data_IF_172428740756
#
_entry.id   IF_172428740756
#
_cell.length_a   1.000
_cell.length_b   1.000
_cell.length_c   1.000
_cell.angle_alpha   90.00
_cell.angle_beta   90.00
_cell.angle_gamma   90.00
#
_symmetry.space_group_name_H-M   'P 1'
#
loop_
_entity.id
_entity.type
_entity.pdbx_description
1 polymer ?
#
# COMPACT_ATOMS: atom_id res chain seq x y z
N UNK A 1 -9.59 3.55 -2.45
CA UNK A 1 -8.83 5.14 -2.59
C UNK A 1 -7.94 5.46 -3.90
N UNK A 2 -8.15 6.28 -4.09
CA UNK A 2 -7.74 6.53 -5.79
C UNK A 2 -6.55 7.40 -5.59
N UNK A 3 -5.11 7.44 -6.36
CA UNK A 3 -4.33 8.76 -7.11
C UNK A 3 -5.21 9.40 -8.06
N UNK A 4 -4.45 10.41 -8.09
CA UNK A 4 -4.84 11.67 -9.05
C UNK A 4 -5.56 11.01 -10.73
N UNK A 5 -4.99 9.46 -10.37
CA UNK A 5 -5.51 9.14 -11.53
C UNK A 5 -7.39 8.96 -11.84
N UNK A 6 -7.96 8.60 -10.68
CA UNK A 6 -9.36 8.69 -10.05
C UNK A 6 -10.10 10.07 -10.27
N UNK A 7 -9.52 10.91 -10.38
CA UNK A 7 -9.96 12.42 -10.27
C UNK A 7 -10.78 12.88 -11.77
N UNK A 8 -11.15 11.74 -12.36
CA UNK A 8 -12.15 11.99 -13.23
C UNK A 8 -13.47 12.08 -13.08
N UNK A 9 -14.60 12.78 -13.82
CA UNK A 9 -16.09 12.85 -13.81
C UNK A 9 -16.63 11.25 -14.06
N UNK A 10 -15.68 10.59 -14.88
CA UNK A 10 -15.81 9.14 -15.11
C UNK A 10 -15.92 8.03 -13.96
N UNK A 11 -15.05 8.31 -12.83
CA UNK A 11 -14.83 7.36 -11.90
C UNK A 11 -15.62 8.03 -10.85
N UNK A 12 -15.59 9.14 -10.37
CA UNK A 12 -16.22 9.49 -9.59
C UNK A 12 -17.81 9.86 -9.90
N UNK A 13 -18.49 9.87 -10.76
CA UNK A 13 -19.87 9.94 -10.92
C UNK A 13 -20.34 8.65 -10.73
N UNK A 14 -19.64 6.97 -11.31
CA UNK A 14 -20.40 6.03 -10.51
C UNK A 14 -20.42 5.72 -8.84
N UNK A 15 -18.95 6.29 -8.28
CA UNK A 15 -18.95 5.97 -6.69
C UNK A 15 -19.69 6.82 -6.09
N UNK A 16 -20.32 7.87 -6.73
CA UNK A 16 -21.56 8.84 -5.99
C UNK A 16 -22.80 7.86 -6.17
N UNK A 17 -22.98 7.44 -7.36
CA UNK A 17 -24.35 6.47 -7.65
C UNK A 17 -24.25 5.06 -7.18
N UNK A 18 -23.14 4.83 -6.69
CA UNK A 18 -23.32 3.60 -5.81
C UNK A 18 -23.31 4.02 -4.33
N UNK A 19 -23.39 5.08 -4.01
CA UNK A 19 -22.80 5.57 -2.48
C UNK A 19 -21.57 4.79 -2.06
N UNK A 20 -20.44 4.46 -2.49
CA UNK A 20 -19.45 4.10 -2.73
C UNK A 20 -18.30 4.83 -1.79
N UNK A 21 -18.40 4.38 -0.99
CA UNK A 21 -17.18 5.60 -0.15
C UNK A 21 -15.67 5.44 -0.29
N UNK A 22 -15.34 6.75 -0.94
CA UNK A 22 -13.92 7.09 -1.85
C UNK A 22 -12.87 8.12 -0.87
N UNK A 23 -11.53 7.92 -1.11
CA UNK A 23 -10.85 9.04 -0.91
C UNK A 23 -9.74 9.08 -1.89
N UNK A 24 -9.97 10.59 -2.56
CA UNK A 24 -9.30 10.18 -4.00
C UNK A 24 -8.36 11.83 -4.05
N UNK A 25 -7.28 11.68 -4.51
CA UNK A 25 -6.06 12.78 -4.45
C UNK A 25 -6.66 13.62 -5.73
N UNK A 26 -6.95 14.91 -5.56
CA UNK A 26 -7.49 15.73 -6.14
C UNK A 26 -6.26 15.95 -7.41
N UNK A 27 -6.24 16.54 -8.37
CA UNK A 27 -5.51 17.45 -9.65
C UNK A 27 -5.75 19.02 -8.50
N UNK A 28 -4.12 19.57 -9.20
CA UNK A 28 -4.68 21.11 -8.73
C UNK A 28 -5.49 21.90 -9.06
N UNK A 29 -5.98 21.29 -10.71
CA UNK A 29 -7.05 22.50 -11.49
C UNK A 29 -8.59 21.77 -11.33
N UNK A 30 -8.68 21.23 -10.55
CA UNK A 30 -10.14 20.70 -10.06
C UNK A 30 -10.74 21.81 -9.36
N UNK A 31 -11.95 22.34 -10.26
CA UNK A 31 -13.25 23.34 -9.74
C UNK A 31 -14.11 22.19 -8.48
N UNK A 32 -14.15 23.55 -7.34
CA UNK A 32 -15.21 22.95 -6.40
C UNK A 32 -15.65 24.32 -5.59
N UNK A 33 -17.48 23.74 -5.53
CA UNK A 33 -18.26 24.93 -4.80
C UNK A 33 -17.98 24.43 -3.65
N UNK A 34 -17.63 25.78 -2.98
CA UNK A 34 -17.72 26.07 -1.45
C UNK A 34 -18.77 27.38 -0.78
N UNK A 35 -19.90 27.05 -0.13
CA UNK A 35 -20.61 28.26 0.37
C UNK A 35 -21.04 29.03 -1.24
N UNK A 36 -21.70 28.08 -2.03
CA UNK A 36 -22.20 28.23 -3.32
C UNK A 36 -21.24 28.86 -4.73
N UNK A 37 -20.16 29.16 -4.15
CA UNK A 37 -19.43 29.42 -5.12
C UNK A 37 -18.30 28.42 -5.76
N UNK A 38 -17.69 28.52 -6.96
CA UNK A 38 -16.81 27.40 -7.55
C UNK A 38 -15.62 28.41 -7.71
N UNK A 39 -14.63 27.41 -6.57
CA UNK A 39 -13.48 28.04 -7.03
C UNK A 39 -12.43 26.66 -7.58
N UNK A 40 -11.15 26.96 -7.97
CA UNK A 40 -10.11 26.14 -8.32
C UNK A 40 -9.51 25.67 -6.52
N UNK A 41 -9.43 23.87 -6.74
CA UNK A 41 -9.02 23.60 -5.86
C UNK A 41 -7.52 24.06 -4.42
N UNK A 42 -6.71 24.55 -5.21
CA UNK A 42 -5.92 25.21 -4.78
C UNK A 42 -6.20 26.31 -4.28
N UNK A 43 -6.71 27.37 -4.52
CA UNK A 43 -7.65 28.56 -3.65
C UNK A 43 -8.15 27.63 -2.43
N UNK A 44 -8.85 27.45 -2.65
CA UNK A 44 -9.60 26.57 -1.20
C UNK A 44 -8.61 25.95 -0.53
N UNK A 45 -7.33 25.19 -0.93
CA UNK A 45 -6.53 24.73 0.11
C UNK A 45 -5.75 25.93 0.72
N UNK A 46 -5.39 26.61 0.13
CA UNK A 46 -4.81 28.07 0.77
C UNK A 46 -5.52 28.32 1.47
N UNK A 47 -6.55 28.75 1.74
CA UNK A 47 -7.60 29.34 2.79
C UNK A 47 -8.15 28.16 3.78
N UNK A 48 -7.77 26.86 3.29
CA UNK A 48 -7.96 25.97 4.35
C UNK A 48 -7.44 26.24 5.61
N UNK A 49 -8.69 26.01 6.76
CA UNK A 49 -7.39 26.16 8.20
C UNK A 49 -7.50 24.94 8.71
N UNK A 50 -5.68 24.64 8.70
CA UNK A 50 -5.00 23.80 9.51
C UNK A 50 -5.53 23.47 11.01
N UNK A 51 -6.14 22.63 11.14
CA UNK A 51 -6.91 22.35 12.77
C UNK A 51 -5.94 21.44 13.12
N UNK A 52 -5.33 20.93 12.68
CA UNK A 52 -4.06 19.72 13.91
C UNK A 52 -3.17 19.52 12.99
N UNK A 53 -1.93 19.40 13.82
CA UNK A 53 -1.00 18.67 13.54
C UNK A 53 -0.55 17.40 13.86
N UNK A 54 0.47 16.76 13.49
CA UNK A 54 0.92 15.31 13.68
C UNK A 54 2.38 14.68 13.19
N UNK A 55 3.33 14.51 14.22
CA UNK A 55 4.49 14.17 13.62
C UNK A 55 4.43 12.66 13.54
N UNK A 56 5.22 12.81 12.41
CA UNK A 56 5.06 11.38 11.65
C UNK A 56 7.03 10.94 11.50
N UNK A 57 7.25 9.52 11.61
CA UNK A 57 8.53 9.39 11.34
C UNK A 57 8.58 8.55 10.85
N UNK A 58 9.38 8.83 9.51
CA UNK A 58 9.54 7.58 8.19
C UNK A 58 11.33 6.89 8.15
N UNK A 59 11.33 6.19 8.31
CA UNK A 59 12.67 5.75 7.68
C UNK A 59 13.16 5.42 6.36
N UNK A 60 14.08 6.42 5.94
CA UNK A 60 14.27 6.52 5.03
C UNK A 60 16.02 5.44 4.65
N UNK A 61 15.83 4.55 4.76
CA UNK A 61 17.20 3.84 4.65
C UNK A 61 17.90 3.43 5.82
N UNK A 62 18.39 4.32 6.73
CA UNK A 62 19.59 4.15 7.92
C UNK A 62 18.97 5.24 8.57
N UNK A 63 18.40 6.34 8.06
CA UNK A 63 18.23 7.54 8.71
C UNK A 63 16.28 7.62 9.08
N UNK A 64 16.20 8.21 10.48
CA UNK A 64 14.82 8.84 10.34
C UNK A 64 14.63 10.20 10.18
N UNK A 65 13.37 10.66 9.21
CA UNK A 65 13.06 11.71 8.38
C UNK A 65 11.64 11.86 9.38
N UNK A 66 11.69 13.07 10.14
CA UNK A 66 10.64 13.56 11.01
C UNK A 66 9.60 14.52 10.07
N UNK A 67 8.40 14.36 9.98
CA UNK A 67 7.48 15.02 8.93
C UNK A 67 6.73 15.56 9.90
N UNK A 68 6.47 16.88 10.25
CA UNK A 68 5.03 16.81 10.74
C UNK A 68 4.30 17.72 9.99
N UNK A 69 2.86 17.19 9.95
CA UNK A 69 2.16 16.88 8.68
C UNK A 69 0.76 18.09 9.53
N UNK A 70 0.83 19.16 8.84
CA UNK A 70 -0.93 19.95 9.38
C UNK A 70 -1.82 19.88 8.80
N UNK A 71 -3.00 19.55 9.06
CA UNK A 71 -4.10 18.92 8.42
C UNK A 71 -5.34 19.51 8.99
N UNK A 72 -6.01 19.80 7.47
CA UNK A 72 -7.46 20.68 7.96
C UNK A 72 -8.16 20.28 6.96
N UNK A 73 -10.11 20.34 6.65
CA UNK A 73 -10.98 20.26 6.24
C UNK A 73 -12.01 21.64 5.84
N UNK A 74 -12.31 20.91 4.53
CA UNK A 74 -13.39 22.40 4.29
C UNK A 74 -14.64 21.14 3.71
N UNK A 75 -15.93 21.58 4.03
CA UNK A 75 -17.41 20.75 3.17
C UNK A 75 -17.19 21.14 1.50
N UNK A 76 -17.64 20.94 0.98
CA UNK A 76 -17.19 21.01 -0.51
C UNK A 76 -18.44 20.37 -1.44
N UNK A 77 -18.76 21.15 -2.77
CA UNK A 77 -19.29 20.02 -3.48
C UNK A 77 -18.97 20.04 -5.21
N UNK A 78 -19.31 19.25 -5.89
CA UNK A 78 -18.60 19.39 -7.24
C UNK A 78 -20.19 20.26 -8.05
N UNK A 79 -19.40 20.98 -9.20
CA UNK A 79 -20.10 21.63 -9.79
C UNK A 79 -21.31 20.65 -10.49
N UNK A 80 -22.64 21.66 -10.64
CA UNK A 80 -23.89 20.79 -11.04
C UNK A 80 -24.52 19.52 -9.92
N UNK A 81 -23.91 19.66 -8.79
CA UNK A 81 -23.90 18.44 -7.85
C UNK A 81 -24.56 18.72 -6.21
N UNK A 82 -25.69 18.33 -5.81
CA UNK A 82 -25.45 18.42 -4.53
C UNK A 82 -24.85 17.70 -3.31
N UNK A 83 -24.50 16.81 -3.43
CA UNK A 83 -23.73 15.73 -2.66
C UNK A 83 -22.90 17.03 -1.77
N UNK A 84 -22.44 16.53 -0.48
CA UNK A 84 -21.43 16.99 0.47
C UNK A 84 -20.43 15.95 0.18
N UNK A 85 -19.65 16.59 0.09
CA UNK A 85 -17.66 16.13 -0.13
C UNK A 85 -17.08 17.14 0.56
N UNK A 86 -15.79 16.26 1.28
CA UNK A 86 -14.90 16.97 2.31
C UNK A 86 -13.77 17.25 1.69
N UNK A 87 -13.51 18.29 1.38
CA UNK A 87 -11.87 18.70 1.03
C UNK A 87 -11.04 17.98 2.28
N UNK A 88 -10.72 17.19 2.05
CA UNK A 88 -9.06 17.24 3.36
C UNK A 88 -7.26 17.71 2.75
N UNK A 89 -6.75 18.62 3.00
CA UNK A 89 -5.78 19.41 2.76
C UNK A 89 -4.81 18.54 3.79
N UNK A 90 -3.52 18.10 3.45
CA UNK A 90 -3.02 17.95 3.82
C UNK A 90 -1.33 18.90 3.96
N UNK A 91 -0.37 19.72 4.33
CA UNK A 91 1.30 20.16 4.66
C UNK A 91 1.75 19.38 4.87
N UNK A 92 2.88 19.47 4.68
CA UNK A 92 3.90 18.73 5.62
C UNK A 92 4.93 17.79 4.76
N UNK A 93 4.27 16.99 3.64
CA UNK A 93 4.60 16.19 3.09
C UNK A 93 5.40 16.86 1.62
N UNK A 94 6.27 17.49 1.38
CA UNK A 94 6.73 17.84 0.48
C UNK A 94 6.65 19.32 0.16
N UNK A 95 7.00 20.06 -0.98
CA UNK A 95 6.91 21.38 -1.30
C UNK A 95 5.17 21.50 -1.61
N UNK A 96 4.60 20.82 -2.05
CA UNK A 96 3.45 21.13 -2.42
C UNK A 96 1.78 20.30 -1.56
N UNK A 97 1.01 21.02 -1.26
CA UNK A 97 0.01 20.35 0.06
C UNK A 97 -0.64 19.50 -0.79
N UNK A 98 -0.66 18.14 -0.11
CA UNK A 98 -2.07 16.97 -0.89
C UNK A 98 -3.30 17.06 -0.08
N UNK A 99 -4.09 17.21 -1.92
CA UNK A 99 -5.45 17.71 -1.48
C UNK A 99 -6.30 16.71 -1.79
N UNK A 100 -7.17 16.01 -0.97
CA UNK A 100 -7.93 14.83 -0.76
C UNK A 100 -9.44 15.18 -0.76
N UNK A 101 -10.20 14.19 -1.82
CA UNK A 101 -11.46 14.56 -1.85
C UNK A 101 -12.24 13.14 -1.14
N UNK A 102 -12.86 13.06 -0.13
CA UNK A 102 -13.78 12.56 0.23
C UNK A 102 -15.47 12.27 0.39
N UNK A 103 -16.04 11.49 0.43
CA UNK A 103 -17.70 11.52 0.94
C UNK A 103 -18.15 11.22 1.92
N UNK A 104 -17.03 10.89 2.80
CA UNK A 104 -17.13 10.15 4.52
C UNK A 104 -17.36 11.21 5.00
N UNK A 105 -18.66 11.47 6.05
CA UNK A 105 -18.81 12.95 6.73
C UNK A 105 -17.77 12.91 7.64
N UNK A 106 -17.21 14.30 7.42
CA UNK A 106 -16.59 14.46 8.55
C UNK A 106 -16.74 15.14 9.73
N UNK A 107 -17.19 14.68 11.21
CA UNK A 107 -17.49 15.68 12.13
C UNK A 107 -16.64 16.61 12.48
N UNK A 108 -14.93 17.05 11.92
CA UNK A 108 -14.19 18.00 12.83
C UNK A 108 -13.65 17.06 13.86
N UNK A 109 -13.46 15.83 14.39
CA UNK A 109 -13.01 14.97 15.13
C UNK A 109 -11.35 15.25 14.43
N UNK A 110 -10.13 15.20 15.28
CA UNK A 110 -8.97 15.01 15.12
C UNK A 110 -8.55 13.77 14.64
N UNK A 111 -9.19 12.43 15.06
CA UNK A 111 -8.73 10.85 14.85
C UNK A 111 -10.04 10.50 13.71
N UNK A 112 -10.91 10.98 13.41
CA UNK A 112 -11.56 11.44 11.84
C UNK A 112 -10.74 11.51 11.27
N UNK A 113 -10.04 13.14 11.02
CA UNK A 113 -9.22 13.48 10.28
C UNK A 113 -8.41 12.52 10.26
N UNK A 114 -7.13 12.61 11.16
CA UNK A 114 -5.98 11.64 11.27
C UNK A 114 -6.11 10.53 10.58
N UNK A 115 -7.46 9.42 10.79
CA UNK A 115 -7.68 8.12 9.83
C UNK A 115 -7.40 8.38 8.32
N UNK A 116 -8.12 9.32 7.84
CA UNK A 116 -8.76 9.55 6.26
C UNK A 116 -7.09 9.80 5.84
N UNK A 117 -6.24 10.99 6.70
CA UNK A 117 -4.77 11.14 6.21
C UNK A 117 -3.88 10.12 6.43
N UNK A 118 -4.04 9.47 6.73
CA UNK A 118 -3.24 7.58 7.73
C UNK A 118 -3.54 6.89 6.25
N UNK A 119 -4.88 6.58 6.32
CA UNK A 119 -5.69 5.66 5.29
C UNK A 119 -4.53 6.23 3.45
N UNK A 120 -4.35 7.66 3.43
CA UNK A 120 -3.70 7.86 2.55
C UNK A 120 -2.35 7.62 2.11
N UNK A 121 -1.78 7.92 3.60
CA UNK A 121 -0.17 7.82 3.70
C UNK A 121 0.12 6.12 3.43
N UNK A 122 -0.79 5.18 3.95
CA UNK A 122 -0.69 3.56 3.50
C UNK A 122 -0.85 3.71 2.04
N UNK A 123 -1.45 4.25 1.21
CA UNK A 123 -1.07 3.92 -0.26
C UNK A 123 -0.02 3.86 -0.56
N UNK A 124 1.20 3.91 -0.45
CA UNK A 124 2.52 4.01 -0.49
C UNK A 124 2.93 2.63 -0.26
N UNK A 125 2.48 1.81 0.83
CA UNK A 125 2.77 0.32 1.23
C UNK A 125 2.05 -0.67 0.39
N UNK A 126 0.91 -0.21 -0.48
CA UNK A 126 0.57 -1.14 -1.65
C UNK A 126 1.59 -0.61 -2.64
N UNK A 127 1.92 0.29 -3.31
CA UNK A 127 2.68 0.51 -4.28
C UNK A 127 4.36 -0.04 -4.00
N UNK A 128 4.48 -0.29 -2.57
CA UNK A 128 6.11 -0.90 -2.28
C UNK A 128 5.69 -2.38 -2.43
N UNK A 129 4.60 -2.59 -2.20
CA UNK A 129 4.21 -4.26 -1.71
C UNK A 129 4.18 -4.84 -3.55
N UNK A 130 4.15 -3.81 -4.57
CA UNK A 130 3.22 -4.31 -5.70
C UNK A 130 4.66 -4.58 -6.34
N UNK A 131 5.61 -3.51 -5.67
CA UNK A 131 7.37 -3.29 -6.38
C UNK A 131 8.05 -4.68 -5.87
N UNK A 132 7.69 -4.95 -4.39
CA UNK A 132 8.15 -6.36 -3.90
C UNK A 132 8.15 -7.56 -4.59
N UNK A 133 6.74 -8.10 -4.72
CA UNK A 133 6.14 -9.01 -5.55
C UNK A 133 6.73 -8.78 -6.93
N UNK A 134 6.69 -8.20 -7.67
CA UNK A 134 7.43 -7.92 -8.88
C UNK A 134 9.01 -8.51 -8.60
N UNK A 135 9.75 -7.62 -7.69
CA UNK A 135 11.62 -7.72 -7.31
C UNK A 135 11.59 -9.24 -7.67
N UNK A 136 10.70 -9.01 -6.34
CA UNK A 136 11.02 -10.85 -5.71
C UNK A 136 10.71 -11.81 -6.75
N UNK A 137 9.41 -11.68 -6.92
CA UNK A 137 8.98 -12.84 -7.91
C UNK A 137 9.42 -12.63 -9.08
N UNK A 138 10.35 -12.32 -9.83
CA UNK A 138 10.54 -11.99 -11.16
C UNK A 138 9.61 -11.61 -11.97
N UNK A 139 8.34 -11.26 -11.44
CA UNK A 139 6.90 -11.43 -12.72
C UNK A 139 7.35 -11.10 -14.03
N UNK A 140 7.93 -10.06 -14.18
CA UNK A 140 8.23 -9.75 -15.50
C UNK A 140 9.20 -10.47 -16.32
N UNK A 141 9.52 -11.23 -15.62
CA UNK A 141 10.42 -12.67 -16.68
C UNK A 141 9.56 -14.00 -16.50
N UNK A 142 8.24 -14.20 -16.33
CA UNK A 142 7.30 -14.54 -16.40
C UNK A 142 6.91 -14.59 -17.77
N UNK A 143 6.98 -16.15 -18.62
CA UNK A 143 6.61 -16.10 -19.80
C UNK A 143 5.88 -17.42 -19.71
N UNK A 144 4.55 -17.25 -20.27
CA UNK A 144 3.36 -18.28 -20.12
C UNK A 144 2.73 -18.08 -21.19
N UNK A 145 2.52 -19.11 -22.20
CA UNK A 145 2.08 -19.28 -23.56
C UNK A 145 0.30 -18.66 -23.56
N UNK A 146 -0.43 -19.23 -22.44
CA UNK A 146 -1.89 -18.73 -22.14
C UNK A 146 -2.11 -18.14 -21.14
N UNK A 147 -2.99 -17.14 -21.21
CA UNK A 147 -3.68 -16.32 -20.29
C UNK A 147 -4.10 -17.07 -18.98
N UNK A 148 -4.89 -18.04 -19.00
CA UNK A 148 -5.70 -18.88 -17.71
C UNK A 148 -3.93 -19.48 -17.10
N UNK A 149 -3.03 -19.76 -17.95
CA UNK A 149 -1.72 -20.53 -16.94
C UNK A 149 -0.93 -18.79 -16.15
N UNK A 150 -1.21 -17.98 -17.27
CA UNK A 150 -0.74 -16.53 -16.53
C UNK A 150 -1.71 -16.32 -15.04
N UNK A 151 -2.98 -16.25 -15.04
CA UNK A 151 -3.88 -16.14 -14.30
C UNK A 151 -3.57 -17.55 -12.95
N UNK A 152 -3.22 -18.21 -13.16
CA UNK A 152 -2.70 -19.56 -12.35
C UNK A 152 -1.18 -18.89 -11.54
N UNK A 153 -0.52 -18.78 -11.88
CA UNK A 153 0.91 -18.23 -11.54
C UNK A 153 0.71 -17.24 -10.84
N UNK A 154 -0.02 -16.43 -11.40
CA UNK A 154 -0.29 -14.96 -10.64
C UNK A 154 -1.08 -15.56 -9.15
N UNK A 155 -2.05 -16.14 -9.11
CA UNK A 155 -2.30 -16.63 -7.82
C UNK A 155 -1.60 -17.45 -7.15
N UNK A 156 -0.80 -18.30 -7.63
CA UNK A 156 0.15 -18.90 -6.98
C UNK A 156 1.41 -17.85 -6.29
N UNK A 157 2.01 -16.90 -6.91
CA UNK A 157 2.91 -16.05 -6.80
C UNK A 157 1.84 -14.95 -5.42
N UNK A 158 0.69 -14.32 -5.50
CA UNK A 158 -0.32 -13.73 -4.85
C UNK A 158 -0.21 -14.64 -2.97
N UNK A 159 -0.73 -15.79 -3.46
CA UNK A 159 -0.45 -17.06 -2.09
C UNK A 159 0.60 -16.54 -1.67
N UNK A 160 1.66 -16.78 -2.31
CA UNK A 160 3.36 -17.56 -1.77
C UNK A 160 3.35 -15.61 -1.16
N UNK A 161 3.19 -14.65 -1.60
CA UNK A 161 3.75 -13.21 -1.10
C UNK A 161 2.51 -13.38 0.17
N UNK A 162 1.70 -13.59 0.31
CA UNK A 162 0.32 -13.50 1.55
C UNK A 162 1.23 -14.23 2.56
N UNK A 163 1.57 -15.48 1.98
CA UNK A 163 2.08 -16.46 3.59
C UNK A 163 3.57 -15.58 4.03
N UNK A 164 4.06 -15.31 3.04
CA UNK A 164 5.85 -14.73 3.40
C UNK A 164 5.47 -13.63 4.02
N UNK A 165 4.49 -12.68 3.77
CA UNK A 165 4.19 -11.05 4.32
C UNK A 165 4.00 -11.43 5.53
N UNK A 166 2.64 -11.88 5.69
CA UNK A 166 1.13 -11.85 6.47
C UNK A 166 1.58 -12.81 7.35
N UNK A 167 1.66 -14.27 6.90
CA UNK A 167 1.64 -15.39 7.68
C UNK A 167 3.34 -15.43 8.48
N UNK A 168 4.19 -15.35 7.67
CA UNK A 168 5.63 -15.50 8.57
C UNK A 168 5.68 -14.63 9.07
N UNK A 169 5.73 -12.94 8.35
CA UNK A 169 5.64 -11.89 9.36
C UNK A 169 4.88 -11.89 10.91
N UNK A 170 3.74 -12.46 10.41
CA UNK A 170 3.02 -12.08 12.06
C UNK A 170 3.38 -13.47 12.91
N UNK A 171 3.83 -14.59 12.12
CA UNK A 171 4.34 -15.67 12.92
C UNK A 171 5.92 -15.59 13.79
N UNK A 172 6.51 -14.02 12.95
CA UNK A 172 7.93 -13.97 13.68
C UNK A 172 8.83 -14.68 15.23
N UNK A 173 7.87 -15.19 16.13
CA UNK A 173 8.49 -15.67 17.04
C UNK A 173 8.99 -16.81 16.66
N UNK A 174 9.12 -17.20 15.33
CA UNK A 174 10.32 -17.99 14.85
C UNK A 174 11.41 -17.13 14.88
N UNK A 175 12.08 -16.17 15.87
CA UNK A 175 13.00 -15.50 16.34
C UNK A 175 14.51 -16.02 15.62
N UNK A 176 14.87 -17.52 15.39
CA UNK A 176 15.72 -18.33 15.16
C UNK A 176 15.99 -18.41 13.81
N UNK A 177 15.03 -19.08 13.47
CA UNK A 177 14.89 -19.32 11.66
C UNK A 177 15.28 -17.46 10.95
N UNK A 178 14.23 -16.68 11.78
CA UNK A 178 14.24 -15.49 10.89
C UNK A 178 15.81 -15.11 11.14
N UNK A 179 16.43 -15.00 11.74
CA UNK A 179 18.03 -14.80 11.79
C UNK A 179 18.84 -15.51 10.43
N UNK A 180 18.71 -16.66 9.89
CA UNK A 180 19.10 -17.59 9.73
C UNK A 180 18.83 -17.16 8.64
N UNK A 181 17.51 -16.99 8.47
CA UNK A 181 17.01 -16.41 6.58
C UNK A 181 17.97 -15.08 6.51
N UNK A 182 17.27 -14.27 7.31
CA UNK A 182 18.43 -12.60 7.36
C UNK A 182 19.73 -12.88 6.98
N UNK A 183 20.45 -13.59 7.73
CA UNK A 183 21.79 -14.12 7.25
C UNK A 183 22.30 -13.88 5.97
N UNK A 184 21.41 -15.15 5.51
CA UNK A 184 21.70 -15.62 3.93
C UNK A 184 20.99 -14.34 3.27
N UNK A 185 20.35 -13.47 3.08
CA UNK A 185 19.92 -12.65 2.67
C UNK A 185 21.05 -11.48 2.18
N UNK A 186 20.76 -11.28 0.63
CA UNK A 186 22.06 -10.31 -0.10
C UNK A 186 21.30 -9.15 0.10
N UNK A 187 20.19 -8.35 0.38
CA UNK A 187 19.53 -7.50 0.59
C UNK A 187 18.92 -7.27 2.22
N UNK A 188 19.74 -6.22 3.06
CA UNK A 188 19.29 -6.09 4.26
C UNK A 188 18.79 -4.64 4.33
N UNK A 189 17.42 -4.72 4.38
CA UNK A 189 17.12 -2.85 4.53
C UNK A 189 16.91 -2.64 6.15
N UNK A 190 16.90 -1.76 6.32
CA UNK A 190 17.11 -0.95 7.52
C UNK A 190 15.97 -0.52 8.35
N UNK A 191 14.93 -0.18 7.23
CA UNK A 191 13.65 -0.54 7.32
C UNK A 191 12.55 -1.87 8.02
N UNK A 192 12.53 -1.69 9.73
CA UNK A 192 11.83 -3.16 10.35
C UNK A 192 10.25 -3.10 9.48
N UNK A 193 9.77 -2.59 8.75
CA UNK A 193 8.43 -2.55 8.19
C UNK A 193 8.59 -3.55 7.07
N UNK A 194 9.67 -3.22 6.08
CA UNK A 194 9.98 -3.89 4.90
C UNK A 194 11.07 -5.00 4.91
N UNK A 195 11.23 -5.38 6.01
CA UNK A 195 12.01 -6.53 5.62
C UNK A 195 11.57 -7.76 5.26
N UNK A 196 10.71 -7.92 4.37
CA UNK A 196 9.93 -8.70 3.25
C UNK A 196 10.97 -9.43 2.07
N UNK A 197 11.67 -8.05 1.85
CA UNK A 197 12.85 -8.28 0.75
C UNK A 197 13.80 -8.98 1.38
N UNK A 198 14.63 -8.73 2.08
CA UNK A 198 15.19 -9.58 2.94
C UNK A 198 15.11 -11.20 3.06
N UNK A 199 13.67 -11.21 3.40
CA UNK A 199 13.22 -12.27 3.85
C UNK A 199 13.08 -12.98 2.55
N UNK A 200 12.19 -12.57 1.76
CA UNK A 200 12.16 -13.68 0.49
C UNK A 200 13.55 -13.83 -0.37
N UNK A 201 14.63 -12.97 -0.18
CA UNK A 201 16.19 -12.92 -0.58
C UNK A 201 16.55 -14.65 0.56
N UNK A 202 16.54 -14.54 1.52
CA UNK A 202 17.30 -15.11 2.14
C UNK A 202 16.55 -16.66 2.25
N UNK A 203 14.94 -16.93 1.92
CA UNK A 203 14.24 -17.82 1.56
C UNK A 203 14.82 -18.44 0.39
N UNK A 204 15.05 -17.91 -0.67
CA UNK A 204 15.88 -18.03 -2.15
C UNK A 204 17.03 -18.76 -2.27
N UNK A 205 18.07 -17.97 -1.25
CA UNK A 205 19.76 -18.58 -1.21
C UNK A 205 19.38 -19.92 -0.27
N UNK A 206 18.40 -19.68 0.52
CA UNK A 206 18.66 -21.35 1.56
C UNK A 206 17.76 -22.46 0.67
N UNK A 207 17.08 -21.87 -0.03
CA UNK A 207 16.18 -23.21 -1.04
C UNK A 207 17.56 -23.26 -2.21
N UNK A 208 18.26 -22.11 -2.44
CA UNK A 208 19.55 -22.68 -3.27
C UNK A 208 20.77 -23.05 -2.82
N UNK A 209 20.86 -22.68 -2.29
CA UNK A 209 22.29 -23.56 -1.60
C UNK A 209 22.24 -24.59 -1.14
N UNK A 210 21.07 -25.12 -1.06
CA UNK A 210 20.93 -26.56 -0.76
C UNK A 210 20.44 -27.56 -1.64
N UNK A 211 20.74 -26.93 -3.04
CA UNK A 211 21.01 -28.05 -4.38
C UNK A 211 19.63 -28.99 -3.95
N UNK A 212 18.47 -28.57 -4.09
CA UNK A 212 17.48 -29.55 -4.40
C UNK A 212 16.63 -29.92 -2.91
N UNK A 213 16.23 -29.96 -2.01
CA UNK A 213 15.36 -30.18 -1.05
C UNK A 213 15.09 -29.68 0.29
N UNK A 214 14.31 -29.96 0.66
CA UNK A 214 13.40 -29.69 2.10
C UNK A 214 14.49 -30.28 3.18
N UNK A 215 15.75 -31.16 2.95
CA UNK A 215 16.12 -32.09 3.80
C UNK A 215 16.63 -31.52 5.15
N UNK A 216 16.83 -30.17 5.08
CA UNK A 216 17.75 -29.17 6.75
C UNK A 216 16.28 -28.64 6.88
N UNK A 217 15.24 -28.17 6.64
CA UNK A 217 13.95 -27.41 7.32
C UNK A 217 13.34 -28.45 8.25
N UNK A 218 13.82 -29.38 8.18
CA UNK A 218 12.84 -30.94 8.49
C UNK A 218 10.75 -30.02 8.79
N UNK A 219 10.86 -29.43 7.34
CA UNK A 219 9.34 -28.95 6.73
C UNK A 219 8.75 -29.66 5.62
N UNK A 220 9.15 -30.78 5.27
CA UNK A 220 8.71 -32.11 4.45
C UNK A 220 8.58 -33.30 5.24
N UNK A 221 7.30 -33.45 5.89
CA UNK A 221 6.43 -34.15 6.35
C UNK A 221 6.88 -35.90 4.96
N UNK A 222 7.61 -36.36 6.15
CA UNK A 222 8.02 -37.84 5.47
C UNK A 222 7.27 -38.46 4.32
N UNK A 223 6.92 -38.64 3.10
CA UNK A 223 5.66 -39.42 2.45
C UNK A 223 5.38 -40.32 3.14
N UNK A 224 4.05 -40.48 3.27
CA UNK A 224 3.58 -41.51 3.52
C UNK A 224 3.66 -42.31 1.74
N UNK A 225 3.62 -43.61 2.31
CA UNK A 225 3.76 -44.24 1.81
C UNK A 225 2.52 -44.95 0.24
N UNK A 226 2.10 -43.66 0.08
CA UNK A 226 0.99 -43.62 -1.19
C UNK A 226 1.22 -42.19 -1.74
N UNK A 227 1.59 -41.21 -1.29
CA UNK A 227 1.81 -40.03 -1.95
C UNK A 227 2.96 -39.98 -3.20
N UNK A 228 2.55 -39.92 -4.61
CA UNK A 228 2.98 -39.61 -5.60
C UNK A 228 3.48 -37.90 -5.78
N UNK A 229 5.10 -37.49 -5.40
CA UNK A 229 5.04 -36.45 -5.25
C UNK A 229 4.56 -35.82 -6.57
N UNK A 230 3.81 -34.44 -6.90
CA UNK A 230 4.13 -34.04 -8.04
C UNK A 230 5.25 -33.83 -9.30
N UNK A 231 6.02 -33.72 -8.53
CA UNK A 231 7.70 -33.17 -9.18
C UNK A 231 8.64 -34.24 -8.48
N UNK A 232 8.67 -35.26 -9.02
CA UNK A 232 9.35 -36.14 -9.30
C UNK A 232 10.17 -36.22 -10.66
N UNK A 233 11.55 -36.25 -10.81
CA UNK A 233 12.56 -36.15 -11.93
C UNK A 233 12.59 -36.31 -13.22
#
# INVERSE_FOLDING_TARGET
MLDRGGDRGEILRPLLKRELHFLIRLRGDRHLVHRGISLPVVDLAAACPMLYMERVVREEGTKEKVYFLEFGFRKVRLPGRNEDLYLVVVKGFGEKAQLLLANVKITGSRKELWQMVESYLMRWRIEETIRFIKESYELEDIRLLTYVRLQNMMALVMAVAYFTMAYLGLKTKLRVLMRHLLKAAKRVFGIPEFRFYALADGIKEHLFARKWGCQGLNLCPKPDSGQRWLFSP
#
